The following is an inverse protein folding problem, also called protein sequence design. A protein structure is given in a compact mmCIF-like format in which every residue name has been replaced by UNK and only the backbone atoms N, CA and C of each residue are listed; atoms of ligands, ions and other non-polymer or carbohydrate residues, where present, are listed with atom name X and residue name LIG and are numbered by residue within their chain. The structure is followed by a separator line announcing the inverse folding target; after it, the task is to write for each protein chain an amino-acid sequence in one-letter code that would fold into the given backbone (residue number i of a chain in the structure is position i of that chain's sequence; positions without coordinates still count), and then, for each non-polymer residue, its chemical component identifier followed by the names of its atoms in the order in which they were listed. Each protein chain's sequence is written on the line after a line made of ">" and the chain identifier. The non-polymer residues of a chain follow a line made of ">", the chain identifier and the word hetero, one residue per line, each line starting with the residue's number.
data_IF_847462887581
#
_entry.id   IF_847462887581
#
_cell.length_a   1.000
_cell.length_b   1.000
_cell.length_c   1.000
_cell.angle_alpha   90.00
_cell.angle_beta   90.00
_cell.angle_gamma   90.00
#
_symmetry.space_group_name_H-M   'P 1'
#
loop_
_entity.id
_entity.type
_entity.pdbx_description
1 polymer ?
#
# COMPACT_ATOMS: atom_id res chain seq x y z
N UNK A 1 -99.33 3.88 21.40
CA UNK A 1 -98.51 4.61 20.23
C UNK A 1 -98.57 5.34 20.55
N UNK A 2 -97.40 6.73 20.71
CA UNK A 2 -97.11 8.23 20.91
C UNK A 2 -96.64 8.64 19.48
N UNK A 3 -97.30 9.79 18.86
CA UNK A 3 -97.00 10.28 18.19
C UNK A 3 -95.76 11.42 17.67
N UNK A 4 -95.03 11.14 16.53
CA UNK A 4 -94.07 11.99 17.19
C UNK A 4 -94.23 13.74 16.27
N UNK A 5 -94.39 14.42 16.87
CA UNK A 5 -93.83 15.52 16.42
C UNK A 5 -93.05 16.19 15.37
N UNK A 6 -93.11 15.76 14.15
CA UNK A 6 -91.95 16.70 13.39
C UNK A 6 -92.64 18.25 13.13
N UNK A 7 -91.35 19.13 14.05
CA UNK A 7 -91.39 20.64 13.71
C UNK A 7 -91.60 21.03 12.17
N UNK A 8 -91.88 22.05 12.15
CA UNK A 8 -91.66 22.64 10.61
C UNK A 8 -90.49 22.44 10.33
N UNK A 9 -90.15 22.14 8.34
CA UNK A 9 -89.56 21.91 7.96
C UNK A 9 -89.22 23.72 7.35
N UNK A 10 -87.89 24.33 7.87
CA UNK A 10 -87.38 25.61 7.60
C UNK A 10 -86.52 25.36 6.41
N UNK A 11 -86.66 25.33 4.91
CA UNK A 11 -86.18 25.25 4.19
C UNK A 11 -84.92 25.60 3.71
N UNK A 12 -83.66 24.44 3.61
CA UNK A 12 -82.44 25.22 3.77
C UNK A 12 -82.15 26.37 2.57
N UNK A 13 -81.85 27.16 2.12
CA UNK A 13 -81.34 28.26 1.18
C UNK A 13 -80.48 27.78 0.42
N UNK A 14 -80.31 27.89 -0.88
CA UNK A 14 -79.68 27.43 -1.88
C UNK A 14 -77.79 28.07 -1.57
N UNK A 15 -78.10 29.52 -0.78
CA UNK A 15 -77.31 30.67 -0.69
C UNK A 15 -76.09 29.80 0.54
N UNK A 16 -77.38 29.71 1.62
CA UNK A 16 -76.61 29.02 2.93
C UNK A 16 -75.95 27.77 2.30
N UNK A 17 -76.15 26.89 1.04
CA UNK A 17 -75.59 25.86 0.59
C UNK A 17 -74.12 26.06 -0.07
N UNK A 18 -74.32 27.29 -0.71
CA UNK A 18 -73.25 27.55 -1.83
C UNK A 18 -72.17 28.06 -0.60
N UNK A 19 -72.78 29.25 0.62
CA UNK A 19 -71.71 29.58 1.55
C UNK A 19 -71.08 28.36 2.33
N UNK A 20 -71.52 27.40 2.86
CA UNK A 20 -70.84 25.89 3.31
C UNK A 20 -70.07 25.43 2.54
N UNK A 21 -70.30 25.19 1.07
CA UNK A 21 -69.36 24.36 0.38
C UNK A 21 -67.71 25.67 -0.09
N UNK A 22 -68.07 26.76 -0.23
CA UNK A 22 -67.39 27.94 -0.30
C UNK A 22 -66.38 27.55 1.20
N UNK A 23 -66.72 28.10 2.00
CA UNK A 23 -66.19 27.68 3.42
C UNK A 23 -65.24 26.19 3.50
N UNK A 24 -65.83 25.36 3.67
CA UNK A 24 -65.41 24.21 3.41
C UNK A 24 -64.59 23.69 2.07
N UNK A 25 -64.17 24.55 0.95
CA UNK A 25 -63.19 24.25 0.10
C UNK A 25 -61.86 25.54 0.29
N UNK A 26 -62.18 26.40 1.28
CA UNK A 26 -61.28 26.66 1.97
C UNK A 26 -60.16 26.48 3.05
N UNK A 27 -61.40 25.97 3.87
CA UNK A 27 -60.34 24.84 4.53
C UNK A 27 -60.12 24.32 4.36
N UNK A 28 -60.30 22.87 3.52
CA UNK A 28 -59.94 22.06 3.12
C UNK A 28 -58.05 22.35 2.24
N UNK A 29 -58.17 23.80 1.66
CA UNK A 29 -56.89 24.05 1.00
C UNK A 29 -55.89 24.29 1.51
N UNK A 30 -56.43 25.01 2.97
CA UNK A 30 -55.42 25.09 3.92
C UNK A 30 -55.14 24.09 4.73
N UNK A 31 -55.86 22.52 4.92
CA UNK A 31 -55.26 22.10 5.85
C UNK A 31 -54.55 20.98 4.83
N UNK A 32 -54.34 21.08 3.36
CA UNK A 32 -53.58 19.81 3.28
C UNK A 32 -52.17 19.57 3.12
N UNK A 33 -51.63 21.43 3.41
CA UNK A 33 -50.16 21.86 2.79
C UNK A 33 -49.60 21.22 3.81
N UNK A 34 -49.99 20.76 5.17
CA UNK A 34 -49.47 20.61 6.60
C UNK A 34 -49.21 19.10 6.76
N UNK A 35 -50.02 18.30 6.34
CA UNK A 35 -49.87 16.88 6.69
C UNK A 35 -48.72 16.44 6.17
N UNK A 36 -48.33 16.90 4.71
CA UNK A 36 -47.14 16.39 3.50
C UNK A 36 -46.22 16.43 4.31
N UNK A 37 -46.11 17.69 5.42
CA UNK A 37 -44.85 17.75 5.77
C UNK A 37 -44.55 16.81 7.24
N UNK A 38 -44.95 16.42 7.96
CA UNK A 38 -45.24 15.46 8.91
C UNK A 38 -45.11 14.22 8.18
N UNK A 39 -45.77 13.34 7.57
CA UNK A 39 -45.28 12.75 6.73
C UNK A 39 -43.96 12.69 6.11
N UNK A 40 -43.41 13.36 5.99
CA UNK A 40 -41.79 13.90 5.18
C UNK A 40 -41.31 13.69 6.42
N UNK A 41 -41.63 14.37 7.65
CA UNK A 41 -40.75 14.01 9.23
C UNK A 41 -40.37 12.73 9.85
N UNK A 42 -41.96 12.20 9.93
CA UNK A 42 -42.13 10.93 9.87
C UNK A 42 -41.06 9.73 9.64
N UNK A 43 -40.76 9.64 7.73
CA UNK A 43 -40.02 9.12 7.27
C UNK A 43 -38.82 9.39 7.60
N UNK A 44 -38.22 11.03 7.52
CA UNK A 44 -36.79 10.87 8.62
C UNK A 44 -36.43 10.56 9.73
N UNK A 45 -37.60 10.04 10.70
CA UNK A 45 -37.72 9.86 11.76
C UNK A 45 -37.23 7.97 11.71
N UNK A 46 -38.05 7.35 11.14
CA UNK A 46 -38.11 6.13 10.69
C UNK A 46 -36.63 5.63 10.19
N UNK A 47 -36.46 6.33 8.91
CA UNK A 47 -35.35 6.36 8.65
C UNK A 47 -33.79 6.07 9.61
N UNK A 48 -33.69 7.19 10.88
CA UNK A 48 -32.74 7.67 11.68
C UNK A 48 -32.80 6.60 12.45
N UNK A 49 -34.36 5.78 12.77
CA UNK A 49 -34.59 4.91 13.71
C UNK A 49 -33.70 3.15 13.13
N UNK A 50 -33.90 3.25 11.94
CA UNK A 50 -33.63 2.11 11.13
C UNK A 50 -31.86 2.18 11.24
N UNK A 51 -31.07 3.38 10.64
CA UNK A 51 -29.65 3.85 11.19
C UNK A 51 -29.42 3.65 12.84
N UNK A 52 -30.12 4.08 13.61
CA UNK A 52 -29.90 3.80 15.48
C UNK A 52 -29.75 2.20 15.58
N UNK A 53 -30.91 1.78 14.82
CA UNK A 53 -30.45 -0.09 15.25
C UNK A 53 -29.61 -0.73 14.15
N UNK A 54 -29.52 -0.36 13.35
CA UNK A 54 -28.16 -1.10 12.02
C UNK A 54 -26.29 -0.31 13.11
N UNK A 55 -26.23 0.90 13.41
CA UNK A 55 -25.14 1.45 14.09
C UNK A 55 -25.25 0.37 15.54
N UNK A 56 -26.45 0.43 16.08
CA UNK A 56 -26.15 -0.47 17.58
C UNK A 56 -25.80 -1.97 17.43
N UNK A 57 -26.56 -2.28 16.40
CA UNK A 57 -25.84 -4.16 16.29
C UNK A 57 -24.36 -3.66 15.70
N UNK A 58 -23.81 -3.41 14.79
CA UNK A 58 -22.80 -2.85 14.43
C UNK A 58 -21.34 -2.60 15.94
N UNK A 59 -21.44 -1.62 16.38
CA UNK A 59 -21.46 -1.45 17.57
C UNK A 59 -20.59 -2.59 18.47
N UNK A 60 -22.06 -3.90 18.33
CA UNK A 60 -22.08 -4.56 19.24
C UNK A 60 -20.77 -5.98 18.62
N UNK A 61 -20.75 -5.93 17.25
CA UNK A 61 -20.19 -6.66 16.75
C UNK A 61 -18.34 -6.12 16.73
N UNK A 62 -18.62 -5.22 16.59
CA UNK A 62 -17.05 -3.92 16.89
C UNK A 62 -16.22 -4.88 18.14
N UNK A 63 -17.56 -4.70 19.22
CA UNK A 63 -16.64 -5.57 20.34
C UNK A 63 -16.52 -6.68 20.43
N UNK A 64 -16.99 -7.48 19.79
CA UNK A 64 -16.85 -8.97 19.71
C UNK A 64 -16.19 -9.16 18.44
N UNK A 65 -15.35 -8.91 17.69
CA UNK A 65 -14.21 -8.86 16.55
C UNK A 65 -14.30 -7.49 15.89
N UNK A 66 -13.63 -6.94 16.64
CA UNK A 66 -13.17 -5.24 15.91
C UNK A 66 -12.26 -5.24 14.92
N UNK A 67 -11.65 -6.48 14.46
CA UNK A 67 -10.68 -6.68 13.74
C UNK A 67 -11.64 -6.72 11.85
N UNK A 68 -12.87 -7.36 12.14
CA UNK A 68 -14.01 -7.70 11.20
C UNK A 68 -14.97 -7.12 11.18
N UNK A 69 -15.16 -6.06 11.86
CA UNK A 69 -16.58 -5.72 12.44
C UNK A 69 -16.79 -4.44 11.09
N UNK A 70 -15.59 -3.56 10.49
CA UNK A 70 -15.40 -2.88 10.04
C UNK A 70 -16.05 -3.01 8.71
N UNK A 71 -15.04 -4.46 7.92
CA UNK A 71 -15.68 -4.75 7.01
C UNK A 71 -17.09 -5.55 6.31
N UNK A 72 -17.83 -5.82 7.20
CA UNK A 72 -18.88 -6.31 7.43
C UNK A 72 -19.67 -5.69 6.59
N UNK A 73 -20.37 -5.84 5.43
CA UNK A 73 -21.66 -5.37 4.74
C UNK A 73 -22.85 -5.61 5.81
N UNK A 74 -23.59 -4.51 6.14
CA UNK A 74 -24.68 -4.54 6.71
C UNK A 74 -25.83 -5.04 5.80
N UNK A 75 -25.65 -5.47 4.23
CA UNK A 75 -26.03 -5.95 3.56
C UNK A 75 -25.84 -6.99 3.26
N UNK A 76 -26.56 -8.41 3.22
CA UNK A 76 -25.67 -10.24 3.21
C UNK A 76 -27.15 -10.45 1.92
N UNK A 77 -27.20 -9.69 0.76
CA UNK A 77 -28.95 -10.12 -0.38
C UNK A 77 -28.03 -12.23 -0.20
N UNK A 78 -26.85 -12.72 -0.30
CA UNK A 78 -26.30 -13.78 -0.75
C UNK A 78 -25.68 -14.99 0.32
N UNK A 79 -26.47 -14.47 1.30
CA UNK A 79 -25.96 -15.76 2.39
C UNK A 79 -27.35 -16.29 2.90
N UNK A 80 -27.96 -16.26 2.18
CA UNK A 80 -29.76 -17.89 2.53
C UNK A 80 -29.45 -18.54 3.36
N UNK A 81 -28.24 -18.84 3.23
CA UNK A 81 -27.78 -20.59 4.46
C UNK A 81 -27.27 -20.14 5.68
N UNK A 82 -26.91 -18.92 6.15
CA UNK A 82 -26.94 -18.80 6.98
C UNK A 82 -27.56 -17.82 8.30
N UNK A 83 -28.63 -18.85 8.98
CA UNK A 83 -29.16 -17.93 10.05
C UNK A 83 -28.20 -17.23 10.64
N UNK A 84 -27.98 -16.46 10.91
CA UNK A 84 -27.79 -15.57 12.28
C UNK A 84 -27.47 -13.56 12.04
N UNK A 85 -28.00 -12.80 10.94
CA UNK A 85 -28.25 -11.86 11.18
C UNK A 85 -29.44 -10.95 10.46
N UNK A 86 -30.30 -10.64 11.36
CA UNK A 86 -31.55 -10.31 11.15
C UNK A 86 -31.16 -9.51 10.07
N UNK A 87 -32.54 -8.95 8.81
CA UNK A 87 -32.28 -7.70 7.54
C UNK A 87 -32.50 -6.56 8.61
N UNK A 88 -31.40 -6.03 9.01
CA UNK A 88 -31.24 -4.51 10.13
C UNK A 88 -31.25 -3.34 9.28
N UNK A 89 -31.05 -3.64 8.22
CA UNK A 89 -31.51 -2.60 7.60
C UNK A 89 -31.10 -3.20 6.16
N UNK A 90 -32.43 -2.90 5.53
CA UNK A 90 -32.27 -3.62 4.07
C UNK A 90 -32.98 -2.51 3.29
N UNK A 91 -32.39 -2.63 1.92
CA UNK A 91 -32.97 -1.50 0.59
C UNK A 91 -34.24 -1.73 0.65
N UNK A 92 -35.19 -2.94 0.66
CA UNK A 92 -36.64 -2.25 0.38
C UNK A 92 -37.01 -1.57 1.57
N UNK A 93 -36.78 -1.93 2.99
CA UNK A 93 -37.19 -1.03 3.94
C UNK A 93 -37.25 0.24 3.79
N UNK A 94 -35.41 0.26 3.61
CA UNK A 94 -35.34 2.06 3.45
C UNK A 94 -35.87 2.67 2.08
N UNK A 95 -35.97 1.97 1.11
CA UNK A 95 -36.63 3.00 -0.09
C UNK A 95 -38.16 3.34 0.47
N UNK A 96 -39.04 2.06 1.25
CA UNK A 96 -40.41 2.53 1.26
C UNK A 96 -40.41 4.11 2.46
N UNK A 97 -38.76 4.52 2.91
CA UNK A 97 -38.53 5.98 3.72
C UNK A 97 -38.21 6.61 2.97
N UNK A 98 -37.76 6.71 1.58
CA UNK A 98 -37.83 7.43 0.54
C UNK A 98 -36.53 7.64 0.53
N UNK A 99 -35.44 6.73 0.91
CA UNK A 99 -33.95 6.60 1.25
C UNK A 99 -33.28 5.29 0.17
N UNK A 100 -31.90 5.53 0.23
CA UNK A 100 -31.27 4.19 -0.72
C UNK A 100 -29.97 4.58 0.05
N UNK A 101 -29.08 3.38 -0.29
CA UNK A 101 -27.93 3.35 0.00
C UNK A 101 -27.12 4.63 -1.16
N UNK A 102 -25.95 5.49 -0.13
CA UNK A 102 -24.94 5.86 -0.96
C UNK A 102 -24.49 4.50 -1.37
N UNK A 103 -23.57 5.37 -2.60
CA UNK A 103 -22.90 4.08 -3.44
C UNK A 103 -21.45 3.69 -2.52
N UNK A 104 -21.25 2.50 -2.30
CA UNK A 104 -19.96 2.26 -1.58
C UNK A 104 -19.66 2.48 0.20
N UNK A 105 -20.94 2.75 0.65
CA UNK A 105 -21.12 3.15 2.24
C UNK A 105 -22.16 2.38 3.03
N UNK A 106 -22.26 0.89 3.00
CA UNK A 106 -23.01 -0.14 3.10
C UNK A 106 -22.20 -0.88 3.64
N UNK A 107 -21.47 -0.66 5.11
CA UNK A 107 -20.35 -1.57 5.70
C UNK A 107 -20.85 -0.97 7.28
N UNK A 108 -20.84 -1.82 8.33
CA UNK A 108 -21.06 -1.55 9.13
C UNK A 108 -19.47 -0.33 10.05
N UNK A 109 -18.54 0.02 9.57
CA UNK A 109 -17.33 0.63 9.92
C UNK A 109 -17.86 2.03 9.28
N UNK A 110 -18.78 1.81 8.37
CA UNK A 110 -19.37 3.33 7.47
C UNK A 110 -20.57 3.20 6.53
N UNK A 111 -21.93 3.62 7.46
CA UNK A 111 -23.71 3.79 6.40
C UNK A 111 -23.67 5.08 5.48
N UNK A 112 -23.64 5.10 4.70
CA UNK A 112 -24.38 5.99 4.69
C UNK A 112 -25.78 5.90 3.66
N UNK A 113 -27.03 7.35 3.65
CA UNK A 113 -28.28 6.73 3.29
C UNK A 113 -28.54 8.39 2.23
N UNK A 114 -29.08 8.34 1.34
CA UNK A 114 -29.13 9.31 0.66
C UNK A 114 -30.70 9.25 0.10
N UNK A 115 -31.08 10.38 -0.10
CA UNK A 115 -32.92 10.60 -1.06
C UNK A 115 -32.61 9.89 -1.97
N UNK A 116 -34.04 8.89 -2.50
CA UNK A 116 -33.46 8.37 -3.78
C UNK A 116 -34.01 9.30 -4.71
N UNK A 117 -34.64 10.63 -5.15
CA UNK A 117 -34.91 11.65 -5.92
C UNK A 117 -33.88 12.54 -5.31
N UNK A 118 -32.76 13.22 -6.23
CA UNK A 118 -32.14 14.27 -6.29
C UNK A 118 -32.74 15.82 -5.21
N UNK A 119 -34.13 15.36 -5.85
CA UNK A 119 -34.76 17.04 -6.11
C UNK A 119 -35.36 16.68 -4.48
N UNK A 120 -35.15 15.85 -3.70
CA UNK A 120 -35.55 15.79 -2.80
C UNK A 120 -34.85 16.08 -1.15
N UNK A 121 -32.86 15.92 -1.76
CA UNK A 121 -32.30 16.06 -0.67
C UNK A 121 -31.96 16.90 -0.43
N UNK A 122 -32.51 18.43 -1.08
CA UNK A 122 -32.24 19.49 -0.53
C UNK A 122 -33.75 20.02 -0.34
N UNK A 123 -34.74 19.46 0.14
CA UNK A 123 -36.42 19.53 0.24
C UNK A 123 -36.89 18.88 1.51
N UNK A 124 -36.16 17.92 1.16
CA UNK A 124 -37.31 16.57 2.53
C UNK A 124 -36.38 15.84 2.72
N UNK A 125 -35.03 15.70 2.48
CA UNK A 125 -34.81 14.39 2.87
C UNK A 125 -32.96 14.59 3.25
N UNK A 126 -32.52 15.14 4.34
CA UNK A 126 -31.23 15.21 4.01
C UNK A 126 -30.00 14.00 4.00
N UNK A 127 -29.11 13.55 3.40
CA UNK A 127 -28.18 12.57 3.86
C UNK A 127 -27.70 12.52 4.87
N UNK A 128 -27.68 10.66 5.25
CA UNK A 128 -27.82 10.11 7.06
C UNK A 128 -26.47 9.85 6.70
N UNK A 129 -25.62 9.35 7.80
CA UNK A 129 -25.49 8.99 7.35
C UNK A 129 -24.26 8.38 9.09
N UNK A 130 -23.67 7.28 9.24
CA UNK A 130 -22.85 6.78 10.55
C UNK A 130 -21.42 6.42 10.09
N UNK A 131 -20.14 6.51 11.21
CA UNK A 131 -19.12 6.04 11.25
C UNK A 131 -19.31 5.17 12.32
N UNK A 132 -18.19 4.53 12.49
CA UNK A 132 -17.72 3.74 13.81
C UNK A 132 -16.29 3.59 13.85
N UNK A 133 -15.91 4.77 14.44
CA UNK A 133 -14.40 4.52 14.73
C UNK A 133 -13.87 4.24 16.42
N UNK A 134 -12.38 2.94 16.99
CA UNK A 134 -12.46 2.57 17.30
C UNK A 134 -13.92 2.48 18.82
N UNK A 135 -14.78 1.74 18.25
CA UNK A 135 -15.60 1.87 18.90
C UNK A 135 -16.95 2.74 19.23
N UNK A 136 -16.54 4.17 18.76
CA UNK A 136 -17.02 5.20 18.87
C UNK A 136 -17.77 5.32 17.52
N UNK A 137 -19.18 5.55 18.17
CA UNK A 137 -19.93 6.23 17.00
C UNK A 137 -20.33 7.39 16.54
N UNK A 138 -20.08 7.63 15.61
CA UNK A 138 -20.00 9.08 14.96
C UNK A 138 -21.03 9.27 14.31
N UNK A 139 -22.13 10.12 14.02
CA UNK A 139 -23.45 10.27 13.09
C UNK A 139 -22.99 11.72 12.44
N UNK A 140 -23.26 11.44 11.29
CA UNK A 140 -22.89 12.77 10.29
C UNK A 140 -24.20 12.98 9.55
N UNK A 141 -24.60 14.54 8.58
CA UNK A 141 -25.63 14.25 8.35
C UNK A 141 -25.31 15.09 7.05
N UNK A 142 -25.16 15.24 5.36
CA UNK A 142 -25.44 16.39 4.83
C UNK A 142 -26.99 17.27 4.49
N UNK A 143 -26.32 18.61 4.80
CA UNK A 143 -27.35 19.53 4.34
C UNK A 143 -27.28 20.09 3.08
N UNK A 144 -28.58 19.66 1.92
CA UNK A 144 -28.54 20.58 0.70
C UNK A 144 -29.10 21.65 0.70
N UNK A 145 -29.77 21.75 1.80
CA UNK A 145 -31.00 23.11 2.02
C UNK A 145 -31.68 23.42 2.61
N UNK A 146 -32.14 24.72 3.55
CA UNK A 146 -32.87 25.42 4.70
C UNK A 146 -33.53 24.32 5.36
N UNK A 147 -34.53 23.94 3.91
CA UNK A 147 -35.99 22.58 5.21
C UNK A 147 -35.23 21.23 5.51
N UNK A 148 -33.63 20.81 5.19
CA UNK A 148 -33.18 19.87 5.80
C UNK A 148 -32.50 20.05 7.25
N UNK A 149 -32.39 21.57 6.81
CA UNK A 149 -31.27 21.59 8.03
C UNK A 149 -31.51 21.14 9.32
N UNK A 150 -32.96 21.80 9.97
CA UNK A 150 -33.27 20.98 11.16
C UNK A 150 -33.04 19.83 11.31
N UNK A 151 -33.83 18.58 10.30
CA UNK A 151 -33.44 17.49 10.54
C UNK A 151 -32.20 16.72 10.70
N UNK A 152 -31.13 17.48 9.67
CA UNK A 152 -29.64 17.20 10.01
C UNK A 152 -29.26 17.00 10.91
N UNK A 153 -29.11 18.64 11.85
CA UNK A 153 -28.57 18.83 12.83
C UNK A 153 -29.62 17.86 14.33
N UNK A 154 -30.86 17.81 13.92
CA UNK A 154 -31.31 16.34 15.00
C UNK A 154 -30.85 15.18 14.86
N UNK A 155 -30.21 14.78 13.55
CA UNK A 155 -29.42 13.54 13.60
C UNK A 155 -27.82 14.32 14.07
N UNK A 156 -27.25 14.60 13.44
CA UNK A 156 -25.23 15.19 13.64
C UNK A 156 -25.03 15.71 14.26
N UNK A 157 -26.25 16.72 15.29
CA UNK A 157 -25.54 17.35 15.95
C UNK A 157 -24.98 18.71 14.85
N UNK A 158 -23.26 18.78 15.45
CA UNK A 158 -22.73 19.74 14.73
C UNK A 158 -21.76 19.17 13.81
N UNK A 159 -22.09 18.10 13.44
CA UNK A 159 -21.43 16.86 12.16
C UNK A 159 -22.13 16.82 10.94
N UNK A 160 -22.68 18.18 10.88
CA UNK A 160 -23.50 18.66 9.58
C UNK A 160 -22.82 19.42 8.73
N UNK A 161 -22.80 19.03 7.59
CA UNK A 161 -21.43 19.46 5.97
C UNK A 161 -22.63 19.21 5.14
N UNK A 162 -21.69 19.78 4.10
CA UNK A 162 -21.92 19.22 2.36
C UNK A 162 -21.84 17.72 2.13
N UNK A 163 -22.36 17.78 1.24
CA UNK A 163 -22.45 16.20 0.50
C UNK A 163 -21.10 15.58 0.01
N UNK A 164 -20.47 16.98 -0.36
CA UNK A 164 -19.14 16.13 -1.33
C UNK A 164 -18.41 16.14 0.50
N UNK A 165 -18.38 17.09 1.20
CA UNK A 165 -16.99 17.33 2.10
C UNK A 165 -17.07 15.87 3.56
N UNK A 166 -18.96 15.45 3.45
CA UNK A 166 -18.60 14.45 4.23
C UNK A 166 -18.14 12.93 3.69
N UNK A 167 -18.09 12.42 2.22
CA UNK A 167 -17.85 11.65 1.65
C UNK A 167 -16.37 12.06 1.33
N UNK A 168 -15.40 13.05 1.31
CA UNK A 168 -14.28 13.08 1.27
C UNK A 168 -13.58 12.61 2.37
N UNK A 169 -14.45 13.23 3.59
CA UNK A 169 -13.74 12.78 5.22
C UNK A 169 -13.60 11.09 4.93
N UNK A 170 -15.10 10.66 4.93
CA UNK A 170 -15.45 9.31 5.53
C UNK A 170 -14.40 8.35 4.88
N UNK A 171 -14.08 8.52 3.43
CA UNK A 171 -13.00 7.81 2.08
C UNK A 171 -11.51 8.25 2.90
N UNK A 172 -11.48 9.54 3.29
CA UNK A 172 -9.77 9.51 4.21
C UNK A 172 -9.73 9.17 5.12
N UNK A 173 -10.46 9.02 6.33
CA UNK A 173 -10.50 8.03 7.41
C UNK A 173 -10.52 6.83 7.35
N UNK A 174 -11.15 6.33 6.64
CA UNK A 174 -11.26 4.88 6.29
C UNK A 174 -9.81 4.39 5.24
N UNK A 175 -9.44 5.46 4.51
CA UNK A 175 -7.88 5.03 3.84
C UNK A 175 -6.79 4.69 5.04
N UNK A 176 -6.73 5.88 6.00
CA UNK A 176 -5.81 6.24 7.36
C UNK A 176 -6.46 4.69 7.92
N UNK A 177 -7.27 4.35 8.50
CA UNK A 177 -7.56 2.68 8.78
C UNK A 177 -6.77 1.31 8.33
N UNK A 178 -6.96 1.49 7.31
CA UNK A 178 -6.68 0.77 6.40
C UNK A 178 -5.14 0.41 6.13
N UNK A 179 -4.28 1.65 6.09
CA UNK A 179 -3.01 1.56 6.21
C UNK A 179 -2.59 1.21 7.30
N UNK A 180 -3.33 1.76 9.08
CA UNK A 180 -2.88 1.50 10.44
C UNK A 180 -2.86 0.06 10.41
N UNK A 181 -4.35 -0.84 10.07
CA UNK A 181 -4.64 -2.09 10.10
C UNK A 181 -3.23 -3.07 9.63
N UNK A 182 -2.95 -2.53 8.09
CA UNK A 182 -2.46 -3.38 7.12
C UNK A 182 -0.88 -2.98 8.14
N UNK A 183 -0.34 -2.07 8.56
CA UNK A 183 1.12 -1.63 9.58
C UNK A 183 0.56 -2.78 10.21
N UNK A 184 -0.39 -2.73 11.23
CA UNK A 184 0.01 -3.37 12.47
C UNK A 184 0.08 -4.96 11.93
N UNK A 185 -0.74 -5.15 10.85
CA UNK A 185 -0.28 -6.49 10.39
C UNK A 185 0.72 -7.08 10.03
N UNK A 186 1.67 -6.47 8.81
CA UNK A 186 2.79 -6.78 8.81
C UNK A 186 3.54 -6.43 10.08
N UNK A 187 3.41 -6.10 10.76
CA UNK A 187 4.66 -5.65 12.11
C UNK A 187 3.83 -6.90 13.17
N UNK A 188 3.03 -7.57 13.32
CA UNK A 188 2.80 -8.86 13.82
C UNK A 188 3.04 -9.97 12.95
N UNK A 189 3.31 -10.22 12.04
CA UNK A 189 3.87 -10.75 10.90
C UNK A 189 5.18 -10.79 11.19
N UNK A 190 6.10 -9.60 11.25
CA UNK A 190 7.18 -9.56 11.64
C UNK A 190 7.83 -10.25 12.70
N UNK A 191 6.76 -9.65 14.11
CA UNK A 191 6.97 -10.45 15.50
C UNK A 191 6.72 -12.03 15.19
N UNK A 192 5.77 -12.33 14.76
CA UNK A 192 5.41 -14.12 14.81
C UNK A 192 6.77 -14.84 14.62
N UNK A 193 8.14 -14.56 13.56
CA UNK A 193 9.07 -14.80 13.37
C UNK A 193 9.99 -14.64 14.64
N UNK A 194 10.28 -15.69 14.94
CA UNK A 194 11.38 -16.12 16.31
C UNK A 194 12.82 -15.64 15.86
N UNK A 195 12.79 -15.58 14.27
CA UNK A 195 13.88 -15.04 13.93
C UNK A 195 14.49 -14.02 13.53
N UNK A 196 13.15 -12.92 13.37
CA UNK A 196 13.81 -11.38 13.34
C UNK A 196 13.72 -10.96 14.83
N UNK A 197 14.97 -10.19 14.44
CA UNK A 197 15.22 -9.12 15.53
C UNK A 197 16.01 -7.79 15.42
N UNK A 198 16.32 -7.16 16.04
CA UNK A 198 16.47 -5.99 15.63
C UNK A 198 15.83 -5.05 15.35
N UNK A 199 16.36 -3.91 13.94
CA UNK A 199 15.41 -2.72 13.73
C UNK A 199 14.37 -2.69 12.53
N UNK A 200 13.31 -2.23 12.96
CA UNK A 200 12.13 -2.59 12.23
C UNK A 200 11.89 -1.18 11.92
N UNK A 201 11.64 -0.40 10.85
CA UNK A 201 11.24 0.91 10.20
C UNK A 201 9.80 1.11 9.69
N UNK A 202 9.03 -0.06 9.93
CA UNK A 202 7.82 0.20 9.47
C UNK A 202 6.47 0.06 10.65
N UNK A 203 6.82 0.26 11.98
CA UNK A 203 5.38 0.19 13.07
C UNK A 203 4.42 1.62 12.79
N UNK A 204 3.80 1.64 13.22
CA UNK A 204 2.74 2.67 13.22
C UNK A 204 2.81 3.36 14.14
N UNK A 205 3.13 4.83 13.84
CA UNK A 205 2.88 5.54 14.39
C UNK A 205 1.75 6.18 15.08
N UNK A 206 1.87 6.31 16.05
CA UNK A 206 -0.05 6.75 17.00
C UNK A 206 0.02 8.38 17.19
N UNK A 207 1.15 8.83 16.52
CA UNK A 207 0.77 10.35 16.24
C UNK A 207 0.25 10.51 15.06
N UNK A 208 0.33 9.63 14.05
CA UNK A 208 -0.42 9.78 12.98
C UNK A 208 -1.72 9.87 12.56
N UNK A 209 -2.53 9.60 13.84
CA UNK A 209 -4.31 9.70 14.56
C UNK A 209 -4.42 10.91 15.15
N UNK A 210 -3.59 11.49 16.04
CA UNK A 210 -3.88 12.05 17.10
C UNK A 210 -4.70 13.17 17.21
N UNK A 211 -4.53 13.88 15.82
CA UNK A 211 -5.11 15.02 15.91
C UNK A 211 -6.40 14.76 14.60
N UNK A 212 -7.03 13.79 13.70
CA UNK A 212 -7.45 13.48 13.03
C UNK A 212 -9.04 13.84 13.47
N UNK A 213 -9.85 14.87 12.55
CA UNK A 213 -11.20 15.29 13.41
C UNK A 213 -12.18 14.60 13.48
N UNK A 214 -12.67 14.11 14.17
CA UNK A 214 -13.88 13.12 14.47
C UNK A 214 -15.47 13.68 13.52
N UNK A 215 -15.27 14.00 12.29
CA UNK A 215 -16.04 14.55 11.35
C UNK A 215 -15.59 15.61 10.40
N UNK A 216 -16.39 16.01 9.41
CA UNK A 216 -16.36 16.78 8.59
C UNK A 216 -15.57 18.29 8.95
N UNK A 217 -14.45 19.04 8.27
CA UNK A 217 -14.08 18.87 6.99
C UNK A 217 -12.85 17.41 7.27
N UNK A 218 -12.15 17.63 6.27
CA UNK A 218 -11.20 16.95 5.91
C UNK A 218 -9.88 17.54 6.33
N UNK A 219 -9.24 16.93 6.81
CA UNK A 219 -8.19 17.76 7.07
C UNK A 219 -6.66 16.52 7.15
N UNK A 220 -5.77 17.08 6.20
CA UNK A 220 -4.96 16.10 5.48
C UNK A 220 -3.64 16.88 6.09
N UNK A 221 -2.93 16.17 7.60
CA UNK A 221 -1.75 16.60 8.44
C UNK A 221 -0.85 15.81 8.33
N UNK A 222 0.45 15.42 8.96
CA UNK A 222 1.31 15.14 9.65
C UNK A 222 0.89 14.03 11.20
N UNK A 223 0.04 14.53 11.53
CA UNK A 223 -0.93 13.96 12.67
C UNK A 223 -2.20 13.71 12.15
N UNK A 224 -3.00 13.18 11.10
CA UNK A 224 -3.77 12.82 10.92
C UNK A 224 -3.59 12.16 9.05
N UNK A 225 -2.84 11.37 8.81
CA UNK A 225 -2.30 10.96 7.76
C UNK A 225 -2.62 9.19 7.37
N UNK A 226 -2.80 9.10 6.39
CA UNK A 226 -2.63 7.18 6.38
C UNK A 226 -0.53 6.61 5.88
N UNK A 227 0.16 7.35 5.91
CA UNK A 227 1.26 7.18 5.64
C UNK A 227 2.03 7.17 7.36
N UNK A 228 1.18 6.90 8.43
CA UNK A 228 1.99 6.75 10.01
C UNK A 228 2.85 5.57 9.80
N UNK A 229 2.74 4.63 8.72
CA UNK A 229 3.63 3.52 9.09
C UNK A 229 5.21 3.86 8.83
N UNK A 230 5.82 4.61 9.62
CA UNK A 230 6.83 5.07 9.76
C UNK A 230 8.00 4.92 11.58
N UNK A 231 7.19 4.63 11.81
CA UNK A 231 7.62 3.96 13.39
C UNK A 231 8.96 3.14 13.41
N UNK A 232 9.88 3.71 13.97
CA UNK A 232 11.29 2.60 14.33
C UNK A 232 10.58 1.63 15.48
N UNK A 233 11.07 0.76 15.70
CA UNK A 233 10.82 0.02 16.60
C UNK A 233 12.09 -1.00 16.88
N UNK A 234 12.35 -1.27 18.08
CA UNK A 234 13.09 -2.66 18.23
C UNK A 234 12.75 -3.72 18.71
N UNK A 235 12.94 -5.12 17.94
CA UNK A 235 12.41 -6.02 18.76
C UNK A 235 12.87 -7.36 18.67
N UNK A 236 12.61 -8.13 19.74
CA UNK A 236 13.92 -9.99 19.61
C UNK A 236 13.04 -10.58 19.68
N UNK A 237 13.07 -11.57 19.84
CA UNK A 237 12.05 -13.41 19.40
C UNK A 237 10.59 -13.35 19.72
N UNK A 238 10.40 -12.14 18.73
CA UNK A 238 8.46 -11.60 18.50
C UNK A 238 8.21 -10.90 20.03
N UNK A 239 9.14 -9.84 20.67
CA UNK A 239 8.57 -9.34 21.72
C UNK A 239 9.29 -7.89 21.41
N UNK A 240 8.32 -6.67 20.82
CA UNK A 240 8.92 -5.24 21.54
C UNK A 240 9.92 -4.91 22.28
N UNK A 241 10.78 -4.41 22.05
CA UNK A 241 11.90 -3.97 22.96
C UNK A 241 12.09 -2.52 23.51
N UNK A 242 11.93 -1.97 22.45
CA UNK A 242 11.87 -0.35 22.33
C UNK A 242 11.24 0.35 21.23
N UNK A 243 11.06 1.13 21.13
CA UNK A 243 10.52 2.44 19.93
C UNK A 243 11.16 3.66 19.93
N UNK A 244 11.21 4.26 18.46
CA UNK A 244 11.60 5.19 18.13
C UNK A 244 13.23 4.95 17.66
N UNK A 245 13.55 6.01 17.04
CA UNK A 245 15.24 5.72 16.44
C UNK A 245 15.95 6.54 16.83
N UNK A 246 16.47 6.30 18.29
CA UNK A 246 17.02 6.92 19.60
C UNK A 246 18.43 6.45 20.05
N UNK A 247 19.63 6.26 20.11
CA UNK A 247 20.41 6.09 20.86
C UNK A 247 20.13 5.48 22.06
N UNK A 248 19.12 6.12 22.74
CA UNK A 248 18.41 5.09 23.68
C UNK A 248 17.92 4.52 23.84
N UNK A 249 16.62 4.39 22.47
CA UNK A 249 16.22 2.55 22.54
C UNK A 249 16.60 2.01 21.58
N UNK A 250 18.23 2.25 21.01
CA UNK A 250 19.25 0.86 20.47
C UNK A 250 19.87 0.88 21.75
N UNK A 251 20.62 1.37 22.59
CA UNK A 251 20.82 0.95 24.07
C UNK A 251 20.15 -0.20 24.62
N UNK A 252 18.62 -0.07 24.64
CA UNK A 252 17.91 -0.46 25.68
C UNK A 252 17.89 -1.87 25.30
N UNK A 253 17.55 -2.15 23.92
CA UNK A 253 17.60 -3.25 22.59
C UNK A 253 19.39 -3.52 22.67
N UNK A 254 20.00 -3.71 23.15
CA UNK A 254 21.24 -4.10 23.27
C UNK A 254 21.91 -4.81 24.58
N UNK A 255 21.02 -3.66 25.77
CA UNK A 255 20.49 -4.18 27.01
C UNK A 255 20.29 -5.35 27.03
N UNK A 256 19.10 -5.43 26.59
CA UNK A 256 18.02 -6.42 26.18
C UNK A 256 18.82 -7.90 25.95
N UNK A 257 19.75 -7.81 24.79
CA UNK A 257 20.44 -8.81 24.18
C UNK A 257 21.35 -9.18 25.42
N UNK A 258 22.56 -8.32 25.51
CA UNK A 258 23.07 -8.77 27.48
C UNK A 258 22.53 -9.43 27.82
N UNK A 259 21.29 -9.17 28.51
CA UNK A 259 20.96 -9.91 29.19
C UNK A 259 20.17 -11.37 28.81
N UNK A 260 19.87 -11.48 27.48
CA UNK A 260 19.38 -12.34 26.93
C UNK A 260 20.34 -13.69 26.66
N UNK A 261 21.77 -12.95 25.89
CA UNK A 261 22.69 -13.85 25.29
C UNK A 261 23.83 -13.91 26.05
N UNK A 262 24.62 -12.55 26.99
CA UNK A 262 25.49 -12.19 27.90
C UNK A 262 26.28 -11.24 26.86
N UNK A 263 27.35 -10.89 27.44
CA UNK A 263 28.28 -9.55 27.40
C UNK A 263 28.94 -9.69 26.30
N UNK A 264 29.53 -10.78 26.15
CA UNK A 264 30.30 -11.41 24.88
C UNK A 264 29.51 -11.24 23.27
N UNK A 265 28.51 -11.81 23.35
CA UNK A 265 27.72 -12.07 22.39
C UNK A 265 26.64 -10.55 21.79
N UNK A 266 26.66 -9.77 23.04
CA UNK A 266 26.50 -8.42 22.50
C UNK A 266 27.31 -7.88 21.95
N UNK A 267 28.35 -7.38 22.71
CA UNK A 267 29.53 -6.93 22.07
C UNK A 267 29.92 -7.16 20.65
N UNK A 268 29.90 -8.82 20.58
CA UNK A 268 30.31 -9.14 18.87
C UNK A 268 29.28 -9.18 18.24
N UNK A 269 27.86 -8.77 18.17
CA UNK A 269 26.64 -8.35 17.51
C UNK A 269 26.39 -6.52 17.11
N UNK A 270 27.04 -6.01 18.06
CA UNK A 270 27.08 -4.24 18.41
C UNK A 270 28.32 -4.52 17.19
N UNK A 271 29.59 -4.96 17.40
CA UNK A 271 30.74 -4.60 16.60
C UNK A 271 30.57 -5.06 15.19
N UNK A 272 29.37 -6.18 14.91
CA UNK A 272 28.54 -6.32 13.71
C UNK A 272 28.15 -5.32 13.09
N UNK A 273 27.01 -4.58 13.60
CA UNK A 273 26.10 -3.70 12.76
C UNK A 273 27.12 -2.08 12.41
N UNK A 274 27.75 -1.79 14.02
CA UNK A 274 29.11 -0.53 13.58
C UNK A 274 29.65 -0.88 12.34
N UNK A 275 30.17 -2.07 11.72
CA UNK A 275 31.30 -1.98 10.79
C UNK A 275 30.34 -2.13 9.51
N UNK A 276 28.89 -1.59 9.80
CA UNK A 276 28.14 -1.26 8.48
C UNK A 276 28.26 -2.37 7.12
N UNK A 277 28.63 -3.67 7.17
CA UNK A 277 29.39 -4.25 6.02
C UNK A 277 27.81 -5.01 6.03
N UNK A 278 27.58 -5.81 4.33
CA UNK A 278 26.93 -6.75 4.48
C UNK A 278 27.39 -7.78 4.65
N UNK A 279 26.56 -8.73 5.47
CA UNK A 279 26.92 -9.99 5.33
C UNK A 279 27.00 -11.20 4.32
N UNK A 280 27.54 -11.85 4.34
CA UNK A 280 27.34 -12.74 2.95
C UNK A 280 26.09 -13.77 3.24
N UNK A 281 25.47 -14.39 1.78
CA UNK A 281 24.79 -14.75 1.67
C UNK A 281 24.63 -16.32 2.68
N UNK A 282 25.39 -16.40 3.48
CA UNK A 282 25.47 -17.65 4.77
C UNK A 282 24.88 -17.29 5.89
N UNK A 283 24.89 -15.87 5.69
CA UNK A 283 25.44 -15.13 7.17
C UNK A 283 26.56 -15.12 7.54
N UNK A 284 26.65 -14.78 8.85
CA UNK A 284 27.86 -14.53 9.88
C UNK A 284 27.79 -15.26 10.70
N UNK A 285 28.37 -16.63 11.28
CA UNK A 285 28.41 -17.54 12.69
C UNK A 285 29.13 -16.26 13.92
N UNK A 286 28.65 -16.27 15.00
CA UNK A 286 29.34 -15.51 16.26
C UNK A 286 29.11 -16.59 17.02
N UNK A 287 30.50 -17.01 17.05
CA UNK A 287 31.16 -18.00 18.39
C UNK A 287 30.38 -17.90 19.60
N UNK A 288 30.56 -16.37 19.50
CA UNK A 288 30.42 -16.00 21.17
C UNK A 288 28.68 -16.03 21.82
N UNK A 289 27.54 -16.23 20.51
CA UNK A 289 26.60 -16.68 20.34
C UNK A 289 25.70 -17.82 20.22
N UNK A 290 26.60 -18.87 21.04
CA UNK A 290 26.04 -20.29 20.77
C UNK A 290 25.74 -20.78 19.16
N UNK A 291 27.06 -19.85 18.05
CA UNK A 291 27.30 -20.51 17.11
C UNK A 291 26.04 -19.82 15.76
N UNK A 292 24.93 -18.82 16.45
CA UNK A 292 23.84 -18.84 15.93
C UNK A 292 24.35 -17.12 14.57
N UNK A 293 23.72 -18.19 13.27
CA UNK A 293 24.19 -17.01 12.35
C UNK A 293 23.40 -15.87 12.04
N UNK A 294 23.81 -14.69 11.88
CA UNK A 294 23.57 -13.48 11.66
C UNK A 294 23.81 -12.66 10.46
N UNK A 295 22.62 -12.06 9.56
CA UNK A 295 22.41 -10.99 8.67
C UNK A 295 22.59 -9.76 8.90
N UNK A 296 23.41 -9.17 8.22
CA UNK A 296 23.12 -7.49 7.87
C UNK A 296 23.46 -7.32 7.03
N UNK A 297 22.45 -6.16 6.79
CA UNK A 297 21.97 -5.21 5.74
C UNK A 297 22.38 -3.62 6.35
N UNK A 298 23.64 -3.20 5.91
CA UNK A 298 24.13 -1.84 6.08
C UNK A 298 23.80 -1.26 7.11
N UNK A 299 24.55 -2.40 8.30
CA UNK A 299 24.41 -2.49 9.65
C UNK A 299 22.78 -2.62 10.61
N UNK A 300 22.07 -2.60 9.90
CA UNK A 300 20.72 -3.58 10.31
C UNK A 300 21.05 -4.86 10.37
N UNK A 301 20.44 -5.20 11.09
CA UNK A 301 19.85 -6.72 11.54
C UNK A 301 19.02 -7.28 10.98
N UNK A 302 19.25 -8.18 10.02
CA UNK A 302 17.87 -8.48 9.30
C UNK A 302 17.54 -9.71 9.13
N UNK A 303 16.08 -10.75 8.60
CA UNK A 303 16.59 -11.83 8.21
C UNK A 303 16.84 -12.63 7.48
N UNK A 304 17.89 -13.62 7.03
CA UNK A 304 17.87 -14.43 5.69
C UNK A 304 17.30 -14.20 4.09
N UNK A 305 15.89 -14.21 4.89
CA UNK A 305 14.66 -13.65 3.60
C UNK A 305 14.75 -12.58 3.58
N UNK A 306 14.95 -11.24 4.18
CA UNK A 306 15.23 -10.00 4.33
C UNK A 306 16.56 -9.30 3.12
N UNK A 307 17.63 -9.92 4.15
CA UNK A 307 18.55 -10.28 3.46
C UNK A 307 18.55 -10.17 2.47
N UNK A 308 18.47 -11.72 1.43
CA UNK A 308 18.19 -11.87 0.03
C UNK A 308 17.58 -10.72 -0.66
N UNK A 309 16.53 -10.56 -0.04
CA UNK A 309 15.54 -9.74 -0.79
C UNK A 309 16.07 -8.20 -1.24
N UNK A 310 16.50 -7.92 0.24
CA UNK A 310 17.28 -6.20 -0.07
C UNK A 310 18.19 -6.30 -0.93
N UNK A 311 19.13 -7.27 -0.95
CA UNK A 311 20.48 -7.76 -1.62
C UNK A 311 19.97 -7.83 -3.38
N UNK A 312 19.01 -8.57 -3.68
CA UNK A 312 18.56 -8.54 -4.86
C UNK A 312 18.17 -7.14 -5.40
N UNK A 313 17.55 -6.44 -4.62
CA UNK A 313 16.83 -4.95 -4.90
C UNK A 313 18.07 -4.25 -5.30
N UNK A 314 19.10 -4.43 -4.18
CA UNK A 314 20.65 -3.12 -4.59
C UNK A 314 20.65 -3.92 -6.10
N UNK A 315 20.80 -5.22 -6.03
CA UNK A 315 21.41 -5.66 -7.41
C UNK A 315 20.65 -5.28 -8.64
N UNK A 316 19.79 -5.67 -8.77
CA UNK A 316 18.54 -4.96 -9.82
C UNK A 316 19.00 -3.49 -9.85
N UNK A 317 18.90 -2.69 -8.97
CA UNK A 317 19.07 -1.23 -9.43
C UNK A 317 20.36 -1.17 -9.98
N UNK A 318 21.34 -1.75 -9.72
CA UNK A 318 22.90 -1.60 -10.38
C UNK A 318 22.15 -1.78 -11.93
N UNK A 319 21.87 -2.41 -12.18
CA UNK A 319 21.36 -2.74 -13.14
C UNK A 319 20.31 -2.40 -13.98
N UNK A 320 19.51 -1.24 -13.46
CA UNK A 320 18.49 -0.41 -13.44
C UNK A 320 18.78 0.32 -15.47
N UNK A 321 20.25 1.06 -15.15
CA UNK A 321 21.20 1.62 -16.11
C UNK A 321 21.56 0.65 -17.18
N UNK A 322 21.28 -0.59 -17.39
CA UNK A 322 21.82 -1.30 -18.50
C UNK A 322 20.78 -1.95 -19.05
N UNK A 323 21.01 -3.15 -19.96
CA UNK A 323 19.98 -3.73 -20.74
C UNK A 323 20.55 -5.26 -20.19
N UNK A 324 19.44 -6.02 -19.12
CA UNK A 324 19.98 -7.40 -18.61
C UNK A 324 18.79 -8.56 -18.59
N UNK A 325 19.64 -9.53 -19.04
CA UNK A 325 18.67 -10.79 -19.45
C UNK A 325 19.54 -12.00 -18.61
N UNK A 326 18.64 -12.78 -17.74
CA UNK A 326 19.15 -13.82 -17.14
C UNK A 326 19.70 -13.45 -15.33
N UNK A 327 19.65 -14.59 -14.53
CA UNK A 327 19.78 -14.49 -13.14
C UNK A 327 20.32 -12.99 -12.60
N UNK A 328 19.78 -12.76 -11.49
CA UNK A 328 20.67 -11.84 -10.66
C UNK A 328 20.96 -12.51 -9.74
N UNK A 329 22.49 -11.89 -8.69
CA UNK A 329 22.52 -12.73 -7.48
C UNK A 329 21.66 -12.40 -6.43
N UNK A 330 21.27 -13.51 -5.56
CA UNK A 330 20.44 -12.96 -4.53
C UNK A 330 18.89 -13.07 -4.94
N UNK A 331 18.42 -12.52 -5.85
CA UNK A 331 17.35 -12.67 -6.88
C UNK A 331 16.88 -14.42 -7.13
N UNK A 332 17.11 -15.06 -6.43
CA UNK A 332 16.87 -16.59 -7.03
C UNK A 332 17.69 -17.29 -8.06
N UNK A 333 16.75 -17.73 -8.86
CA UNK A 333 16.83 -18.78 -10.29
C UNK A 333 16.32 -18.25 -11.31
N UNK A 334 14.98 -17.24 -11.26
CA UNK A 334 14.61 -16.69 -12.14
C UNK A 334 15.17 -15.94 -13.35
N UNK A 335 15.22 -15.77 -14.38
CA UNK A 335 15.88 -14.57 -15.06
C UNK A 335 15.17 -13.42 -14.64
N UNK A 336 15.80 -12.55 -14.28
CA UNK A 336 15.20 -10.96 -14.30
C UNK A 336 15.57 -9.78 -16.12
N UNK A 337 14.69 -9.49 -16.42
CA UNK A 337 14.86 -8.57 -17.57
C UNK A 337 14.37 -7.01 -17.32
N UNK A 338 15.56 -6.28 -17.87
CA UNK A 338 15.72 -4.75 -17.70
C UNK A 338 15.96 -4.63 -18.93
N UNK A 339 15.53 -3.68 -18.91
CA UNK A 339 15.16 -2.56 -20.47
C UNK A 339 14.99 -1.31 -20.36
N UNK A 340 15.30 -0.32 -21.12
CA UNK A 340 14.78 1.17 -21.33
C UNK A 340 14.64 2.01 -19.78
N UNK A 341 16.24 1.34 -18.68
CA UNK A 341 15.51 1.68 -17.40
C UNK A 341 14.39 1.35 -16.78
N UNK A 342 14.10 0.08 -16.96
CA UNK A 342 12.86 -0.83 -15.88
C UNK A 342 12.99 -2.03 -15.72
N UNK A 343 12.78 -2.58 -15.31
CA UNK A 343 12.53 -4.13 -15.06
C UNK A 343 11.29 -4.34 -15.25
N UNK A 344 10.98 -5.34 -16.69
CA UNK A 344 9.85 -6.30 -16.88
C UNK A 344 9.26 -7.01 -16.32
N UNK A 345 8.39 -6.93 -15.78
CA UNK A 345 7.99 -8.20 -14.88
C UNK A 345 6.80 -8.88 -15.70
N UNK A 346 6.14 -9.91 -15.11
CA UNK A 346 5.29 -10.58 -15.15
C UNK A 346 5.58 -12.07 -16.40
N UNK A 347 4.13 -12.26 -16.44
CA UNK A 347 4.08 -13.88 -17.28
C UNK A 347 4.93 -13.60 -19.20
N UNK A 348 4.72 -12.57 -19.16
CA UNK A 348 4.90 -12.57 -20.66
C UNK A 348 6.64 -11.06 -20.37
N UNK A 349 7.12 -11.26 -19.44
CA UNK A 349 8.53 -10.28 -19.35
C UNK A 349 9.80 -10.82 -20.30
N UNK A 350 9.39 -12.06 -20.38
CA UNK A 350 10.84 -12.25 -21.99
C UNK A 350 10.49 -11.67 -23.39
N UNK A 351 8.84 -11.83 -23.39
CA UNK A 351 8.35 -11.39 -25.03
C UNK A 351 8.33 -9.59 -24.92
N UNK A 352 8.10 -9.15 -23.58
CA UNK A 352 7.99 -7.44 -23.50
C UNK A 352 9.31 -7.56 -23.98
N UNK A 353 10.37 -7.75 -22.92
CA UNK A 353 11.86 -7.40 -23.31
C UNK A 353 12.45 -7.98 -24.25
N UNK A 354 12.07 -8.92 -25.69
CA UNK A 354 12.32 -9.09 -27.24
C UNK A 354 11.88 -7.69 -27.57
N UNK A 355 10.12 -7.18 -27.36
CA UNK A 355 9.77 -6.07 -27.93
C UNK A 355 10.81 -4.72 -27.49
N UNK A 356 10.66 -4.69 -26.41
CA UNK A 356 11.86 -3.33 -25.85
C UNK A 356 13.09 -3.43 -26.80
N UNK A 357 13.29 -4.72 -26.77
CA UNK A 357 15.60 -4.95 -27.73
C UNK A 357 14.71 -4.71 -29.02
N UNK A 358 13.71 -4.90 -29.89
CA UNK A 358 13.53 -4.59 -31.14
C UNK A 358 13.03 -2.75 -31.12
N UNK A 359 12.66 -1.93 -29.60
CA UNK A 359 12.27 -0.94 -30.41
C UNK A 359 12.79 -0.15 -29.53
N UNK A 360 14.11 -0.18 -28.40
CA UNK A 360 14.92 0.59 -28.05
C UNK A 360 16.28 0.75 -28.44
N UNK A 361 16.66 1.45 -29.38
CA UNK A 361 17.67 1.96 -29.97
C UNK A 361 19.08 1.67 -29.46
N UNK A 362 19.09 2.42 -27.96
CA UNK A 362 20.14 2.17 -27.09
C UNK A 362 19.54 0.73 -26.64
N UNK A 363 19.06 0.21 -26.04
CA UNK A 363 18.91 -1.59 -26.10
C UNK A 363 19.60 -2.53 -27.18
N UNK A 364 19.12 -1.99 -28.43
CA UNK A 364 20.11 -2.72 -29.57
C UNK A 364 21.40 -2.83 -29.63
N UNK A 365 21.74 -1.34 -29.26
CA UNK A 365 23.45 -1.26 -29.06
C UNK A 365 23.95 -2.22 -27.73
N UNK A 366 23.26 -1.99 -26.69
CA UNK A 366 23.86 -2.64 -25.40
C UNK A 366 23.66 -4.06 -25.32
N UNK A 367 22.66 -5.00 -26.24
CA UNK A 367 22.38 -5.95 -26.74
C UNK A 367 23.90 -6.38 -27.60
N UNK A 368 24.20 -6.16 -28.40
CA UNK A 368 25.07 -6.09 -29.88
C UNK A 368 26.62 -6.07 -28.22
N UNK A 369 26.76 -4.97 -28.18
CA UNK A 369 27.84 -5.06 -27.08
C UNK A 369 27.91 -6.10 -26.28
N UNK A 370 27.23 -6.51 -25.63
CA UNK A 370 27.16 -7.79 -24.88
C UNK A 370 27.24 -9.13 -24.99
N UNK A 371 26.71 -9.13 -26.37
CA UNK A 371 26.95 -10.40 -27.40
C UNK A 371 28.36 -10.51 -28.11
N UNK A 372 28.93 -9.38 -28.05
CA UNK A 372 30.56 -9.33 -28.77
C UNK A 372 31.01 -9.31 -27.34
N UNK A 373 31.36 -8.95 -26.47
CA UNK A 373 31.55 -9.09 -25.39
C UNK A 373 32.19 -10.22 -24.43
N UNK A 374 31.09 -11.76 -24.65
CA UNK A 374 31.39 -12.56 -24.53
C UNK A 374 31.85 -13.52 -25.31
N UNK A 375 32.26 -12.93 -26.73
CA UNK A 375 32.85 -13.17 -27.79
C UNK A 375 34.52 -13.10 -27.35
N UNK A 376 35.18 -12.08 -26.52
CA UNK A 376 36.20 -11.86 -26.69
C UNK A 376 36.52 -12.12 -25.23
N UNK A 377 37.87 -13.14 -25.70
CA UNK A 377 38.67 -13.98 -24.51
C UNK A 377 39.26 -12.62 -23.67
N UNK A 378 39.98 -12.20 -24.30
CA UNK A 378 40.71 -11.27 -23.73
C UNK A 378 39.97 -9.77 -23.75
N UNK A 379 40.38 -9.05 -21.93
CA UNK A 379 40.21 -7.72 -21.85
C UNK A 379 40.78 -6.78 -22.45
N UNK A 380 40.12 -5.31 -22.25
CA UNK A 380 40.99 -4.23 -22.51
C UNK A 380 39.86 -3.18 -23.28
N UNK A 381 40.03 -2.44 -23.94
CA UNK A 381 39.29 -1.34 -25.02
C UNK A 381 38.44 -1.93 -26.17
N UNK A 382 38.07 -1.56 -26.21
CA UNK A 382 36.61 -1.71 -27.55
C UNK A 382 35.44 -0.66 -27.90
N UNK A 383 35.08 -1.02 -28.91
CA UNK A 383 33.97 -0.08 -29.37
C UNK A 383 32.67 -0.97 -29.42
N UNK A 384 31.69 -0.83 -29.09
CA UNK A 384 30.04 -1.21 -29.14
C UNK A 384 30.08 -1.38 -30.65
N UNK A 385 29.74 -2.35 -31.20
CA UNK A 385 29.57 -2.79 -32.62
C UNK A 385 28.49 -1.96 -33.02
N UNK A 386 28.37 -1.18 -33.66
CA UNK A 386 27.03 -1.27 -34.75
C UNK A 386 26.48 -2.19 -35.24
N UNK A 387 24.98 -2.78 -35.04
CA UNK A 387 24.52 -3.62 -35.59
C UNK A 387 24.35 -4.02 -37.21
N UNK A 388 24.78 -4.93 -37.95
CA UNK A 388 24.64 -4.73 -39.94
C UNK A 388 23.29 -4.23 -40.11
N UNK A 389 22.13 -4.51 -39.38
CA UNK A 389 21.16 -3.90 -40.07
C UNK A 389 20.69 -2.58 -39.84
N UNK A 390 21.57 -1.50 -38.69
CA UNK A 390 21.30 -0.31 -38.74
C UNK A 390 22.05 0.27 -39.76
N UNK A 391 21.97 1.24 -40.44
CA UNK A 391 22.03 2.41 -41.33
C UNK A 391 22.90 3.27 -40.64
N UNK A 392 22.69 3.60 -39.30
CA UNK A 392 23.73 4.36 -38.60
C UNK A 392 23.57 4.01 -37.32
N UNK A 393 24.96 4.36 -36.33
CA UNK A 393 24.60 4.30 -34.96
C UNK A 393 23.76 4.84 -34.68
N UNK A 394 22.21 4.93 -34.00
CA UNK A 394 21.77 5.85 -33.14
C UNK A 394 21.07 5.09 -32.11
N UNK A 395 21.71 5.69 -31.19
CA UNK A 395 22.12 5.70 -29.73
C UNK A 395 23.11 5.81 -28.73
N UNK A 396 22.87 6.23 -27.28
CA UNK A 396 24.01 6.87 -26.59
C UNK A 396 25.37 6.00 -26.38
N UNK A 397 25.09 4.46 -26.16
CA UNK A 397 25.92 3.52 -26.44
C UNK A 397 26.10 2.67 -27.77
N UNK A 398 25.82 3.17 -29.22
CA UNK A 398 26.09 2.98 -30.33
C UNK A 398 27.69 3.68 -30.36
N UNK A 399 28.76 3.33 -31.07
CA UNK A 399 29.95 3.38 -31.48
C UNK A 399 30.53 4.16 -30.06
N UNK A 400 30.34 3.81 -28.99
CA UNK A 400 31.23 4.54 -27.90
C UNK A 400 32.37 3.19 -27.45
N UNK A 401 33.83 3.75 -26.85
CA UNK A 401 34.43 2.93 -26.30
C UNK A 401 33.75 2.56 -24.64
N UNK A 402 34.03 1.12 -24.62
CA UNK A 402 33.81 0.46 -23.10
C UNK A 402 35.32 0.01 -22.84
N UNK A 403 35.48 -0.49 -22.19
CA UNK A 403 36.47 -1.96 -21.66
C UNK A 403 35.75 -3.04 -20.85
N UNK A 404 36.18 -4.11 -21.62
CA UNK A 404 35.50 -5.47 -21.12
C UNK A 404 36.41 -5.67 -20.45
N UNK A 405 36.05 -6.47 -19.49
CA UNK A 405 36.87 -7.37 -18.39
C UNK A 405 36.56 -9.01 -18.59
N UNK A 406 37.87 -9.91 -19.39
CA UNK A 406 37.38 -10.81 -19.57
C UNK A 406 37.12 -12.01 -18.56
N UNK A 407 38.02 -11.87 -17.14
CA UNK A 407 37.75 -12.50 -15.92
C UNK A 407 36.65 -12.00 -14.89
N UNK A 408 35.72 -11.32 -15.21
CA UNK A 408 34.63 -10.60 -14.24
C UNK A 408 33.47 -10.81 -15.08
N UNK A 409 33.53 -10.76 -16.47
CA UNK A 409 32.91 -10.99 -17.64
C UNK A 409 31.64 -9.16 -17.60
N UNK A 410 32.47 -8.65 -16.98
CA UNK A 410 31.71 -6.94 -16.55
C UNK A 410 32.65 -5.89 -17.87
N UNK A 411 31.59 -4.85 -18.11
CA UNK A 411 31.64 -3.76 -18.82
C UNK A 411 31.41 -2.34 -18.73
N UNK A 412 32.55 -1.61 -18.60
CA UNK A 412 32.68 -0.91 -17.96
C UNK A 412 32.31 0.64 -18.94
N UNK A 413 32.23 1.77 -18.91
CA UNK A 413 31.95 2.66 -19.89
C UNK A 413 33.08 4.00 -19.73
N UNK A 414 34.01 4.05 -18.30
CA UNK A 414 34.73 4.62 -17.98
C UNK A 414 36.04 3.38 -17.91
N UNK A 415 37.34 3.86 -17.89
CA UNK A 415 38.59 3.28 -17.71
C UNK A 415 38.81 3.35 -16.47
N UNK A 416 38.43 4.32 -15.62
CA UNK A 416 38.43 4.04 -14.42
C UNK A 416 38.25 3.37 -13.58
N UNK A 417 36.70 2.67 -14.09
CA UNK A 417 35.96 2.03 -13.05
C UNK A 417 36.83 0.46 -13.38
N UNK A 418 37.12 0.24 -14.69
CA UNK A 418 38.35 -0.98 -15.34
C UNK A 418 38.95 -1.62 -14.47
N UNK A 419 40.06 -0.21 -13.86
CA UNK A 419 40.76 -0.46 -13.23
C UNK A 419 40.70 -0.05 -11.82
N UNK A 420 39.85 -0.01 -11.62
CA UNK A 420 39.65 0.04 -9.94
C UNK A 420 39.03 -1.31 -9.72
N UNK A 421 38.72 -2.75 -10.76
CA UNK A 421 37.82 -3.73 -10.79
C UNK A 421 39.36 -4.82 -10.48
N UNK A 422 39.69 -5.36 -9.16
CA UNK A 422 40.70 -6.20 -8.92
C UNK A 422 41.06 -7.54 -9.90
N UNK A 423 39.63 -8.11 -10.58
CA UNK A 423 39.90 -9.04 -11.47
C UNK A 423 40.40 -8.76 -12.99
N UNK A 424 40.29 -7.09 -13.17
CA UNK A 424 40.37 -7.00 -14.57
C UNK A 424 42.07 -6.02 -14.16
N UNK A 425 42.19 -5.85 -13.53
CA UNK A 425 44.11 -5.32 -13.35
C UNK A 425 44.39 -6.80 -13.72
N UNK A 426 44.97 -6.59 -15.12
CA UNK A 426 45.83 -7.81 -15.51
C UNK A 426 47.64 -7.77 -14.59
N UNK A 427 47.38 -9.24 -14.19
CA UNK A 427 48.57 -9.53 -13.45
C UNK A 427 49.23 -9.09 -14.17
N UNK A 428 50.63 -8.10 -13.54
CA UNK A 428 51.96 -7.89 -14.53
C UNK A 428 52.63 -9.41 -14.40
N UNK A 429 52.49 -10.03 -15.56
CA UNK A 429 52.87 -11.27 -15.65
C UNK A 429 54.39 -11.49 -15.92
N UNK A 430 55.14 -10.22 -15.78
CA UNK A 430 56.79 -9.99 -16.09
C UNK A 430 56.83 -9.32 -17.61
N UNK A 431 58.27 -9.42 -17.97
CA UNK A 431 58.74 -9.86 -19.38
C UNK A 431 59.05 -10.91 -19.47
N UNK A 432 58.64 -11.09 -21.05
CA UNK A 432 58.44 -12.41 -21.62
C UNK A 432 59.83 -13.25 -21.15
N UNK A 433 60.18 -14.14 -20.30
CA UNK A 433 61.33 -14.86 -19.96
C UNK A 433 61.91 -15.53 -21.29
N UNK A 434 61.45 -15.58 -22.28
CA UNK A 434 62.54 -15.47 -23.48
C UNK A 434 61.67 -15.32 -24.92
N UNK A 435 62.34 -15.35 -26.10
CA UNK A 435 61.96 -15.16 -27.16
C UNK A 435 61.40 -16.50 -27.97
N UNK A 436 61.68 -17.62 -26.98
CA UNK A 436 61.32 -19.07 -27.40
C UNK A 436 59.48 -19.30 -26.53
N UNK A 437 59.20 -18.62 -25.50
CA UNK A 437 58.21 -18.89 -24.82
C UNK A 437 56.60 -18.66 -26.05
N UNK A 438 56.94 -18.15 -26.84
CA UNK A 438 55.58 -18.12 -27.38
C UNK A 438 55.09 -19.40 -29.21
N UNK A 439 56.16 -20.42 -29.05
CA UNK A 439 56.24 -21.11 -29.43
C UNK A 439 55.92 -22.73 -28.58
N UNK A 440 54.57 -23.36 -29.59
CA UNK A 440 53.64 -24.72 -28.30
C UNK A 440 54.60 -25.39 -28.02
N UNK A 441 55.74 -25.73 -28.55
CA UNK A 441 57.32 -26.77 -27.79
C UNK A 441 57.60 -26.49 -26.72
N UNK A 442 57.24 -25.08 -25.75
CA UNK A 442 58.22 -24.64 -25.19
C UNK A 442 57.21 -24.17 -23.80
N UNK A 443 55.89 -25.11 -23.78
CA UNK A 443 54.75 -24.52 -22.78
C UNK A 443 55.10 -26.01 -22.07
N UNK A 444 55.70 -26.98 -21.70
CA UNK A 444 55.99 -27.50 -20.97
C UNK A 444 57.38 -27.15 -20.19
N UNK A 445 57.47 -25.71 -20.47
CA UNK A 445 58.82 -25.36 -19.32
C UNK A 445 58.89 -24.58 -18.28
N UNK A 446 58.81 -24.77 -17.31
CA UNK A 446 57.48 -24.13 -15.93
C UNK A 446 57.29 -22.71 -16.23
N UNK A 447 58.43 -22.01 -16.41
CA UNK A 447 58.19 -20.54 -16.41
C UNK A 447 57.12 -20.13 -17.70
N UNK A 448 57.90 -20.63 -18.75
CA UNK A 448 56.52 -19.99 -19.67
C UNK A 448 55.43 -20.63 -19.88
N UNK A 449 55.32 -21.78 -19.19
CA UNK A 449 53.96 -22.07 -18.61
C UNK A 449 53.10 -21.45 -17.64
N UNK A 450 54.04 -20.91 -16.81
CA UNK A 450 53.30 -20.09 -16.10
C UNK A 450 53.02 -18.50 -16.35
N UNK A 451 53.85 -18.13 -17.39
CA UNK A 451 54.02 -17.27 -17.91
C UNK A 451 52.83 -17.14 -19.06
N UNK A 452 52.36 -18.08 -20.11
CA UNK A 452 51.70 -18.13 -20.87
C UNK A 452 50.04 -18.66 -20.45
N UNK A 453 50.04 -19.43 -19.00
CA UNK A 453 48.91 -19.60 -18.35
C UNK A 453 48.58 -17.82 -17.74
N UNK A 454 49.44 -17.32 -17.26
CA UNK A 454 49.37 -15.65 -16.94
C UNK A 454 48.63 -15.04 -17.75
N UNK A 455 49.15 -15.14 -19.04
CA UNK A 455 48.67 -14.08 -20.26
C UNK A 455 47.16 -15.26 -20.75
N UNK A 456 46.84 -16.07 -19.92
CA UNK A 456 45.28 -16.67 -20.96
C UNK A 456 45.83 -17.86 -21.95
N UNK A 457 47.13 -18.23 -22.44
CA UNK A 457 46.46 -19.00 -23.29
C UNK A 457 47.05 -20.08 -23.56
N UNK A 458 46.85 -20.96 -22.04
CA UNK A 458 47.03 -21.88 -21.79
C UNK A 458 45.27 -22.65 -21.76
#
# INVERSE_FOLDING_TARGET
>A
MKGVNVANPKGFTIIELVVVLAGLGILSSLATSNVIKYLDYAKVDEAKTLLNKAAAECLQEFRRDPVNAADRELFNAKDKNKNDLPDILSEERLESTGYRFSSDHKRCGNTSISAISPDDSSRRYPGLSFVISDGVLIKCATNDGSETEASAKSWAGNNVSKGKELIEWQEYDASIRQAEKKCKEDLNQWLSNESNRGKYNKAWNEQATSQCPQGPPKIESEFCTPNGCNQTIYGYKGSIVSTGDTPASEKEYDDYVEIQKGKDCADALKALREANTHTSADGIPVDKCDGDVYWYYRGDEVSAETWASEMCNENKQKLLSTTHSGPVDNCGTSDIYICGGKEIIGANAKANFDECLANDKNAICTSALNNDAVKRSNGGPYTSPTPSYMSAPIGEDCNIQYWYCGKSRKIYRGKEDYDADEACKIRDCGDAPSRNCNKPKFYTVLFCYEYSDCMGRL
#
